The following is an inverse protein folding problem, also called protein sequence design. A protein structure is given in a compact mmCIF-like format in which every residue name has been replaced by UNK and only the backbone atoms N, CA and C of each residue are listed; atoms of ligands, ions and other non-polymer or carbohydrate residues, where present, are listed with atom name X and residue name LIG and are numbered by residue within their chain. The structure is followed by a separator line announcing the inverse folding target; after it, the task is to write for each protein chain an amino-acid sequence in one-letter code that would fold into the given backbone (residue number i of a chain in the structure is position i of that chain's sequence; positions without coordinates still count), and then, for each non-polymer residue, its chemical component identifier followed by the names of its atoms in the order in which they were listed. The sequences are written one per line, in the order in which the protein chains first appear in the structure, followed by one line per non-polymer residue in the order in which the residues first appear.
data_IF_980970833221
#
_entry.id   IF_980970833221
#
_cell.length_a   1.000
_cell.length_b   1.000
_cell.length_c   1.000
_cell.angle_alpha   90.00
_cell.angle_beta   90.00
_cell.angle_gamma   90.00
#
_symmetry.space_group_name_H-M   'P 1'
#
loop_
_entity.id
_entity.type
_entity.pdbx_description
1 polymer ?
#
# COMPACT_ATOMS: atom_id res chain seq x y z
N UNK A 1 -9.67 6.84 34.26
CA UNK A 1 -8.54 7.59 33.34
C UNK A 1 -8.14 6.43 32.34
N UNK A 2 -8.75 5.07 32.47
CA UNK A 2 -7.81 4.24 31.29
C UNK A 2 -8.38 4.46 30.31
N UNK A 3 -9.08 5.32 29.59
CA UNK A 3 -10.26 5.52 28.03
C UNK A 3 -9.39 6.00 27.41
N UNK A 4 -8.56 7.10 27.48
CA UNK A 4 -7.47 8.16 26.67
C UNK A 4 -6.44 7.55 26.39
N UNK A 5 -5.84 6.22 27.22
CA UNK A 5 -4.56 5.21 26.88
C UNK A 5 -4.27 4.47 25.96
N UNK A 6 -5.78 3.69 25.82
CA UNK A 6 -6.11 2.98 24.50
C UNK A 6 -6.50 4.49 23.49
N UNK A 7 -7.06 4.99 23.38
CA UNK A 7 -7.45 5.95 22.47
C UNK A 7 -5.78 6.52 21.87
N UNK A 8 -5.22 6.86 22.73
CA UNK A 8 -3.13 7.61 21.98
C UNK A 8 -2.63 6.14 21.38
N UNK A 9 -2.99 4.83 22.07
CA UNK A 9 -2.12 3.47 21.26
C UNK A 9 -3.15 3.59 20.25
N UNK A 10 -4.14 3.59 19.98
CA UNK A 10 -4.73 3.47 18.60
C UNK A 10 -4.14 4.14 17.69
N UNK A 11 -4.74 6.07 18.25
CA UNK A 11 -4.21 6.95 17.22
C UNK A 11 -2.66 6.97 17.14
N UNK A 12 -1.81 5.93 17.87
CA UNK A 12 -0.14 6.21 17.62
C UNK A 12 -0.08 4.56 16.80
N UNK A 13 -0.75 3.89 16.70
CA UNK A 13 -1.06 2.61 15.70
C UNK A 13 -1.30 3.26 14.67
N UNK A 14 -2.24 4.32 14.53
CA UNK A 14 -3.14 4.82 13.58
C UNK A 14 -2.17 6.30 12.92
N UNK A 15 -0.41 6.64 13.62
CA UNK A 15 0.36 7.00 12.67
C UNK A 15 0.45 6.25 11.27
N UNK A 16 -0.49 6.45 10.59
CA UNK A 16 -0.93 6.37 8.98
C UNK A 16 0.43 6.98 8.90
N UNK A 17 1.14 6.36 7.78
CA UNK A 17 2.17 6.61 7.22
C UNK A 17 1.50 7.60 6.56
N UNK A 18 2.21 8.68 6.89
CA UNK A 18 1.99 10.13 6.58
C UNK A 18 2.60 9.80 4.67
N UNK A 19 1.00 9.86 4.08
CA UNK A 19 0.96 9.22 2.58
C UNK A 19 2.23 10.62 2.07
N UNK A 20 3.14 9.78 1.15
CA UNK A 20 4.05 10.51 0.33
C UNK A 20 3.61 11.47 -0.55
N UNK A 21 4.09 12.54 -0.80
CA UNK A 21 3.45 13.66 -1.33
C UNK A 21 3.24 13.17 -2.76
N UNK A 22 4.18 11.99 -3.43
CA UNK A 22 4.06 11.06 -4.76
C UNK A 22 2.28 10.52 -4.90
N UNK A 23 2.45 9.92 -3.48
CA UNK A 23 1.11 9.19 -3.33
C UNK A 23 -0.32 9.80 -3.66
N UNK A 24 0.28 11.22 -2.89
CA UNK A 24 -1.09 12.24 -2.58
C UNK A 24 -1.64 12.76 -4.08
N UNK A 25 -0.40 13.00 -5.03
CA UNK A 25 -0.51 13.43 -6.15
C UNK A 25 -1.71 12.26 -6.83
N UNK A 26 -0.69 11.05 -7.23
CA UNK A 26 -1.25 10.01 -7.32
C UNK A 26 -2.52 9.79 -7.58
N UNK A 27 -3.12 9.44 -6.16
CA UNK A 27 -4.58 10.10 -5.68
C UNK A 27 -5.63 10.96 -6.45
N UNK A 28 -5.12 12.14 -5.96
CA UNK A 28 -5.82 13.49 -7.15
C UNK A 28 -5.89 13.19 -8.27
N UNK A 29 -5.04 12.76 -9.07
CA UNK A 29 -5.06 12.74 -10.61
C UNK A 29 -6.43 11.23 -10.92
N UNK A 30 -6.32 10.22 -10.37
CA UNK A 30 -6.52 9.30 -10.47
C UNK A 30 -7.68 7.78 -9.12
N UNK A 31 -7.14 8.43 -7.79
CA UNK A 31 -7.74 8.04 -6.72
C UNK A 31 -7.46 6.43 -6.66
N UNK A 32 -7.25 5.58 -7.51
CA UNK A 32 -6.81 4.40 -7.57
C UNK A 32 -6.39 3.32 -8.89
N UNK A 33 -5.68 2.73 -9.45
CA UNK A 33 -4.99 2.00 -10.57
C UNK A 33 -5.66 0.65 -10.59
N UNK A 34 -5.96 0.09 -11.30
CA UNK A 34 -6.89 -1.10 -11.74
C UNK A 34 -6.11 -1.11 -13.15
N UNK A 35 -5.21 -2.57 -13.42
CA UNK A 35 -5.01 -2.81 -14.96
C UNK A 35 -5.03 -4.28 -14.74
N UNK A 36 -6.15 -5.26 -14.05
CA UNK A 36 -5.93 -6.52 -14.33
C UNK A 36 -5.61 -6.85 -13.39
N UNK A 37 -4.38 -7.44 -13.30
CA UNK A 37 -3.68 -8.38 -12.44
C UNK A 37 -2.82 -7.43 -11.42
N UNK A 38 -2.34 -6.30 -11.97
CA UNK A 38 -2.05 -5.07 -10.87
C UNK A 38 -2.93 -4.06 -10.82
N UNK A 39 -2.60 -3.43 -9.31
CA UNK A 39 -3.37 -2.91 -8.96
C UNK A 39 -2.55 -1.51 -7.83
N UNK A 40 -2.77 -0.51 -8.22
CA UNK A 40 -2.43 0.77 -6.69
C UNK A 40 -3.72 1.09 -6.00
N UNK A 41 -3.84 0.57 -4.66
CA UNK A 41 -4.90 0.91 -3.54
C UNK A 41 -5.11 2.10 -3.27
N UNK A 42 -5.93 2.55 -4.05
CA UNK A 42 -6.74 3.78 -3.64
C UNK A 42 -7.48 4.26 -2.60
N UNK A 43 -7.24 5.52 -2.01
CA UNK A 43 -8.06 5.77 -0.79
C UNK A 43 -10.05 5.07 -0.45
N UNK A 44 -10.40 4.61 -1.59
CA UNK A 44 -11.55 3.98 -1.71
C UNK A 44 -11.53 2.83 -2.89
N UNK A 45 -12.33 1.97 -2.40
CA UNK A 45 -12.26 0.47 -2.82
C UNK A 45 -12.55 0.85 -4.36
N UNK A 46 -11.96 0.26 -5.11
CA UNK A 46 -12.02 0.13 -6.83
C UNK A 46 -13.00 -0.93 -7.01
N UNK A 47 -14.74 -1.03 -8.06
CA UNK A 47 -15.01 -1.91 -8.29
C UNK A 47 -14.34 -2.73 -9.49
N UNK A 48 -14.50 -3.47 -9.77
CA UNK A 48 -13.98 -4.37 -10.63
C UNK A 48 -15.46 -5.33 -11.51
N UNK A 49 -16.58 -4.55 -12.12
CA UNK A 49 -17.29 -5.31 -12.92
C UNK A 49 -18.55 -6.47 -11.48
N UNK A 50 -19.05 -7.39 -12.12
CA UNK A 50 -19.29 -8.58 -10.65
C UNK A 50 -18.17 -9.34 -10.14
N UNK A 51 -16.90 -8.97 -10.05
CA UNK A 51 -16.47 -9.37 -8.96
C UNK A 51 -16.15 -8.54 -7.65
N UNK A 52 -15.52 -9.30 -6.54
CA UNK A 52 -15.52 -8.46 -5.04
C UNK A 52 -14.70 -7.02 -5.61
N UNK A 53 -14.29 -6.24 -4.88
CA UNK A 53 -13.81 -4.56 -5.31
C UNK A 53 -12.81 -4.71 -4.66
N UNK A 54 -11.71 -4.61 -5.17
CA UNK A 54 -10.58 -3.96 -4.89
C UNK A 54 -10.76 -3.43 -3.59
N UNK A 55 -10.05 -3.52 -2.35
CA UNK A 55 -9.63 -3.01 -1.19
C UNK A 55 -9.51 -1.76 -1.45
N UNK A 56 -9.16 -0.67 -0.12
CA UNK A 56 -8.82 0.78 0.00
C UNK A 56 -7.46 0.06 0.48
N UNK A 57 -6.40 1.46 0.70
CA UNK A 57 -5.45 1.37 0.92
C UNK A 57 -5.15 1.18 2.45
N UNK A 58 -6.30 1.74 3.06
CA UNK A 58 -6.84 1.35 3.95
C UNK A 58 -7.30 0.11 4.92
N UNK A 59 -8.19 -0.66 4.19
CA UNK A 59 -8.44 -1.73 4.78
C UNK A 59 -7.07 -3.05 4.08
N UNK A 60 -6.23 -2.65 2.86
CA UNK A 60 -5.73 -3.52 2.67
C UNK A 60 -4.14 -3.34 3.54
N UNK A 61 -3.73 -2.05 4.06
CA UNK A 61 -3.39 -2.33 5.10
C UNK A 61 -3.24 -3.12 6.80
N UNK A 62 -4.82 -2.88 7.52
CA UNK A 62 -5.43 -3.34 8.22
C UNK A 62 -5.22 -4.34 8.46
N UNK A 63 -5.47 -5.38 6.79
CA UNK A 63 -5.71 -7.04 6.62
C UNK A 63 -4.20 -7.51 7.01
N UNK A 64 -3.67 -6.49 6.54
CA UNK A 64 -2.01 -6.90 6.76
C UNK A 64 -1.12 -6.74 7.75
N UNK A 65 -1.78 -5.63 8.47
CA UNK A 65 -1.31 -5.42 9.66
C UNK A 65 -0.98 -6.38 11.08
N UNK A 66 -1.31 -7.74 10.40
CA UNK A 66 -0.44 -8.53 11.20
C UNK A 66 0.94 -9.34 10.75
N UNK A 67 1.01 -8.48 9.99
CA UNK A 67 2.19 -9.02 9.70
C UNK A 67 3.49 -7.61 9.30
N UNK A 68 2.79 -6.86 10.50
CA UNK A 68 3.95 -5.31 10.73
C UNK A 68 5.23 -5.84 11.08
N UNK A 69 5.49 -6.37 11.77
CA UNK A 69 6.99 -7.19 11.71
C UNK A 69 7.84 -7.47 11.04
N UNK A 70 7.25 -7.73 9.80
CA UNK A 70 8.48 -7.64 8.55
C UNK A 70 8.24 -6.34 7.80
N UNK A 71 6.51 -5.80 7.90
CA UNK A 71 6.56 -5.19 6.89
C UNK A 71 7.65 -4.03 7.49
N UNK A 72 7.94 -3.58 8.79
CA UNK A 72 8.68 -2.74 9.53
C UNK A 72 8.18 -1.34 9.53
N UNK A 73 7.12 -1.46 9.46
CA UNK A 73 6.43 0.29 9.34
C UNK A 73 6.39 1.05 7.95
N UNK A 74 6.36 -0.27 6.84
CA UNK A 74 5.86 0.64 5.63
C UNK A 74 4.36 0.10 5.51
N UNK A 75 3.91 1.18 4.57
CA UNK A 75 2.49 0.73 3.66
C UNK A 75 2.54 0.02 2.55
N UNK A 76 1.28 -0.67 2.44
CA UNK A 76 1.76 -1.54 1.20
C UNK A 76 0.68 0.51 0.48
N UNK A 77 0.83 0.17 -1.09
CA UNK A 77 0.41 0.95 -1.69
C UNK A 77 -0.02 -0.04 -3.31
N UNK A 78 0.67 -1.16 -3.37
CA UNK A 78 0.04 -1.48 -4.74
C UNK A 78 0.56 -3.09 -4.45
N UNK A 79 0.12 -3.79 -5.75
CA UNK A 79 0.40 -5.56 -5.83
C UNK A 79 0.16 -5.83 -7.29
N UNK A 80 0.67 -6.26 -7.90
CA UNK A 80 0.70 -7.64 -8.96
C UNK A 80 0.60 -9.18 -8.90
N UNK A 81 0.68 -9.96 -9.46
CA UNK A 81 1.00 -11.49 -9.07
C UNK A 81 1.87 -12.05 -8.52
N UNK A 82 3.23 -11.24 -8.94
CA UNK A 82 4.65 -11.67 -8.70
C UNK A 82 4.87 -10.85 -7.08
N UNK A 83 4.43 -9.31 -6.76
CA UNK A 83 5.38 -9.00 -5.97
C UNK A 83 3.97 -7.52 -5.29
N UNK A 84 4.01 -7.31 -3.76
CA UNK A 84 3.73 -6.41 -3.45
C UNK A 84 4.76 -5.31 -3.44
N UNK A 85 3.70 -4.21 -3.16
CA UNK A 85 5.00 -2.48 -3.65
C UNK A 85 4.48 -2.15 -2.11
N UNK A 86 5.06 -1.45 -1.44
CA UNK A 86 4.83 -0.37 -0.07
C UNK A 86 5.88 0.37 -0.08
N UNK A 87 5.83 1.97 0.58
CA UNK A 87 6.34 2.65 1.04
C UNK A 87 6.68 2.92 2.76
N UNK A 88 8.01 2.99 2.74
CA UNK A 88 7.71 3.57 4.32
C UNK A 88 7.63 5.06 4.27
N UNK A 89 7.77 5.58 6.24
CA UNK A 89 7.38 6.67 6.30
C UNK A 89 7.79 8.11 5.82
N UNK A 90 9.02 7.70 4.92
CA UNK A 90 9.95 8.71 4.17
C UNK A 90 9.52 8.51 2.83
N UNK A 91 8.60 8.29 2.57
CA UNK A 91 8.14 8.09 1.04
C UNK A 91 9.46 6.86 0.15
N UNK A 92 10.15 5.99 0.96
CA UNK A 92 11.28 5.02 0.21
C UNK A 92 10.36 3.69 -0.12
N UNK A 93 9.89 3.47 -1.35
CA UNK A 93 9.52 2.78 -2.28
C UNK A 93 10.04 1.31 -2.05
N UNK A 94 9.38 0.13 -1.93
CA UNK A 94 10.19 -1.18 -1.91
C UNK A 94 9.59 -1.76 -2.66
N UNK A 95 9.74 -3.23 -3.30
CA UNK A 95 9.43 -4.50 -4.45
C UNK A 95 9.05 -5.45 -3.05
N UNK A 96 8.64 -5.96 -2.46
CA UNK A 96 8.56 -7.01 -1.57
C UNK A 96 8.02 -8.61 -2.31
N UNK A 97 8.39 -9.36 -1.86
CA UNK A 97 7.86 -10.67 -2.19
C UNK A 97 6.77 -11.10 -1.86
N UNK A 98 6.35 -11.77 -2.63
CA UNK A 98 4.57 -12.13 -2.23
C UNK A 98 4.10 -12.96 -1.09
N UNK A 99 5.18 -13.95 -0.67
CA UNK A 99 4.73 -15.21 0.05
C UNK A 99 5.13 -14.06 1.46
N UNK A 100 6.62 -14.01 1.34
CA UNK A 100 6.96 -13.39 3.02
C UNK A 100 7.04 -11.89 2.85
N UNK A 101 6.68 -11.27 2.04
CA UNK A 101 6.45 -9.84 2.43
C UNK A 101 8.05 -8.74 2.65
N UNK A 102 9.11 -9.85 2.28
CA UNK A 102 10.49 -9.32 2.62
C UNK A 102 10.98 -8.34 1.18
N UNK A 103 11.26 -7.65 1.55
CA UNK A 103 12.26 -6.45 0.75
C UNK A 103 12.79 -7.16 -0.28
N UNK A 104 12.48 -6.84 -2.01
CA UNK A 104 13.39 -7.56 -2.52
C UNK A 104 14.16 -6.46 -3.17
N UNK A 105 13.87 -5.33 -3.55
CA UNK A 105 14.37 -4.15 -3.94
C UNK A 105 13.32 -2.38 -3.47
N UNK A 106 15.19 -1.73 -3.21
CA UNK A 106 14.29 -0.74 -2.85
C UNK A 106 14.69 0.20 -4.09
N UNK A 107 13.61 1.30 -4.20
CA UNK A 107 13.42 2.39 -5.43
C UNK A 107 13.88 3.73 -5.12
N UNK A 108 15.12 3.95 -5.98
CA UNK A 108 15.09 5.37 -5.51
C UNK A 108 14.33 6.50 -5.97
N UNK A 109 13.03 6.40 -7.29
CA UNK A 109 12.67 6.70 -7.80
C UNK A 109 11.26 6.06 -7.43
N UNK A 110 10.14 6.77 -6.58
CA UNK A 110 8.73 6.20 -6.24
C UNK A 110 7.74 6.01 -7.59
N UNK A 111 8.02 6.89 -8.82
CA UNK A 111 7.01 6.64 -9.98
C UNK A 111 7.29 5.74 -10.58
N UNK A 112 9.13 5.19 -10.77
CA UNK A 112 9.48 3.76 -11.22
C UNK A 112 8.73 2.64 -10.37
N UNK A 113 8.65 2.67 -9.09
CA UNK A 113 8.13 1.93 -8.48
C UNK A 113 6.52 1.66 -9.01
N UNK A 114 6.03 2.37 -9.03
CA UNK A 114 4.17 2.69 -9.62
C UNK A 114 4.59 1.31 -10.60
N UNK A 115 5.41 2.51 -11.95
CA UNK A 115 5.93 1.59 -13.12
C UNK A 115 5.68 -0.32 -13.05
N UNK A 116 6.81 -0.54 -11.91
CA UNK A 116 7.18 -1.54 -11.94
C UNK A 116 6.10 -2.15 -11.60
N UNK A 117 5.13 -1.49 -10.49
CA UNK A 117 3.90 -2.64 -10.34
C UNK A 117 3.25 -2.29 -11.29
N UNK A 118 2.71 -1.62 -11.98
CA UNK A 118 1.41 -1.65 -13.45
C UNK A 118 2.12 -2.21 -14.48
N UNK A 119 3.56 -2.98 -14.04
CA UNK A 119 3.80 -3.24 -15.92
C UNK A 119 3.95 -5.08 -15.55
N UNK A 120 4.20 -5.30 -14.89
CA UNK A 120 4.21 -6.91 -14.24
C UNK A 120 3.10 -7.09 -14.19
N UNK A 121 1.94 -6.54 -13.94
CA UNK A 121 0.60 -7.09 -14.25
C UNK A 121 -0.21 -7.36 -15.90
N UNK A 122 0.73 -6.92 -16.93
CA UNK A 122 0.46 -7.09 -18.02
C UNK A 122 1.05 -7.78 -19.08
N UNK A 123 1.43 -9.10 -18.71
CA UNK A 123 2.24 -9.99 -18.70
C UNK A 123 1.26 -10.97 -19.27
#
# INVERSE_FOLDING_TARGET
MKKSLLLNQTLQNMRTAILPEFMIELYKQCGGINLGNAYIFGPDPVERGKNYPIPSITDINRDIAKFQNILKQKTVFGRNDLFWFAFDPFGICYMLDNITLNPLRKYDDPYRAIYDCLIAGKI
#
